data_IF_064199873486
#
_entry.id   IF_064199873486
#
_cell.length_a   1.000
_cell.length_b   1.000
_cell.length_c   1.000
_cell.angle_alpha   90.00
_cell.angle_beta   90.00
_cell.angle_gamma   90.00
#
_symmetry.space_group_name_H-M   'P 1'
#
loop_
_entity.id
_entity.type
_entity.pdbx_description
1 polymer ?
#
# COMPACT_ATOMS: atom_id res chain seq x y z
N UNK A 1 41.97 -20.70 41.95
CA UNK A 1 42.94 -20.64 43.24
C UNK A 1 41.67 -20.36 44.24
N UNK A 2 41.11 -20.76 45.10
CA UNK A 2 39.98 -20.41 46.65
C UNK A 2 38.85 -20.43 46.18
N UNK A 3 37.68 -20.84 46.07
CA UNK A 3 36.96 -22.07 47.54
C UNK A 3 36.42 -21.28 48.47
N UNK A 4 35.13 -21.47 48.65
CA UNK A 4 34.35 -21.42 49.61
C UNK A 4 32.71 -21.31 49.08
N UNK A 5 31.71 -22.03 49.07
CA UNK A 5 30.70 -22.73 50.20
C UNK A 5 30.12 -22.61 51.08
N UNK A 6 28.65 -23.06 50.75
CA UNK A 6 27.38 -22.81 52.42
C UNK A 6 26.54 -22.51 51.50
N UNK A 7 25.74 -23.63 51.19
CA UNK A 7 24.96 -24.53 52.33
C UNK A 7 23.96 -23.76 53.39
N UNK A 8 22.48 -24.37 52.91
CA UNK A 8 21.45 -24.27 53.86
C UNK A 8 20.18 -23.89 53.62
N UNK A 9 19.62 -25.46 53.52
CA UNK A 9 18.03 -25.86 53.19
C UNK A 9 16.86 -25.55 54.74
N UNK A 10 16.20 -24.96 54.48
CA UNK A 10 14.58 -25.83 55.50
C UNK A 10 13.34 -25.16 55.00
N UNK A 11 12.94 -26.06 54.73
CA UNK A 11 11.56 -26.51 54.94
C UNK A 11 10.07 -25.48 55.78
N UNK A 12 9.23 -25.46 55.29
CA UNK A 12 8.53 -25.18 56.43
C UNK A 12 6.87 -25.11 55.89
N UNK A 13 5.85 -26.14 56.11
CA UNK A 13 4.89 -26.29 55.20
C UNK A 13 3.78 -26.16 55.77
N UNK A 14 2.16 -25.71 55.41
CA UNK A 14 0.72 -25.81 55.92
C UNK A 14 0.16 -25.06 56.40
N UNK A 15 -0.44 -24.44 55.78
CA UNK A 15 -2.36 -24.85 56.45
C UNK A 15 -2.74 -23.70 55.11
N UNK A 16 -3.83 -24.55 54.84
CA UNK A 16 -5.53 -24.00 54.44
C UNK A 16 -6.08 -24.59 55.12
N UNK A 17 -7.66 -24.04 55.33
CA UNK A 17 -8.20 -24.58 55.16
C UNK A 17 -9.68 -23.56 54.39
N UNK A 18 -10.46 -23.71 53.03
CA UNK A 18 -11.28 -23.63 52.98
C UNK A 18 -12.93 -22.78 53.39
N UNK A 19 -12.89 -21.81 51.76
CA UNK A 19 -14.77 -21.99 51.61
C UNK A 19 -15.55 -20.61 52.33
N UNK A 20 -15.92 -19.84 51.11
CA UNK A 20 -17.16 -19.08 51.72
C UNK A 20 -17.75 -18.10 50.16
N UNK A 21 -18.73 -18.43 49.43
CA UNK A 21 -18.96 -18.22 48.17
C UNK A 21 -19.67 -16.71 47.76
N UNK A 22 -19.35 -15.97 46.88
CA UNK A 22 -20.30 -14.92 46.33
C UNK A 22 -20.13 -14.69 44.68
N UNK A 23 -20.44 -14.99 43.85
CA UNK A 23 -20.24 -14.88 42.96
C UNK A 23 -20.83 -12.61 42.31
N UNK A 24 -19.81 -12.33 41.90
CA UNK A 24 -19.84 -10.70 41.49
C UNK A 24 -19.56 -11.33 39.88
N UNK A 25 -20.75 -11.18 39.02
CA UNK A 25 -20.34 -10.60 37.84
C UNK A 25 -19.68 -9.35 37.21
N UNK A 26 -18.72 -9.44 36.53
CA UNK A 26 -18.07 -8.03 35.95
C UNK A 26 -17.69 -8.14 34.63
N UNK A 27 -18.54 -8.42 33.70
CA UNK A 27 -17.86 -8.56 32.06
C UNK A 27 -16.92 -8.79 31.85
N UNK A 28 -17.28 -10.08 30.94
CA UNK A 28 -16.84 -10.36 29.51
C UNK A 28 -16.66 -8.95 28.65
N UNK A 29 -15.22 -8.43 28.82
CA UNK A 29 -14.89 -7.34 28.07
C UNK A 29 -14.65 -8.23 26.29
N UNK A 30 -15.57 -8.81 26.21
CA UNK A 30 -15.72 -8.75 24.66
C UNK A 30 -16.48 -7.89 23.92
N UNK A 31 -15.20 -6.77 23.49
CA UNK A 31 -15.60 -5.73 22.39
C UNK A 31 -14.44 -5.26 22.07
N UNK A 32 -13.34 -5.86 21.43
CA UNK A 32 -12.83 -4.85 20.69
C UNK A 32 -11.87 -5.52 19.39
N UNK A 33 -13.50 -6.66 18.90
CA UNK A 33 -12.54 -7.75 17.92
C UNK A 33 -13.34 -6.78 16.35
N UNK A 34 -13.77 -5.88 16.62
CA UNK A 34 -14.96 -5.46 15.57
C UNK A 34 -14.61 -3.84 15.00
N UNK A 35 -13.52 -3.47 14.82
CA UNK A 35 -12.73 -2.00 14.35
C UNK A 35 -11.56 -2.48 13.46
N UNK A 36 -11.48 -3.48 13.09
CA UNK A 36 -9.36 -3.32 12.39
C UNK A 36 -10.30 -3.48 11.10
N UNK A 37 -11.42 -3.96 10.40
CA UNK A 37 -11.66 -4.16 9.30
C UNK A 37 -11.76 -2.55 8.10
N UNK A 38 -11.36 -1.59 8.56
CA UNK A 38 -11.29 -0.14 7.86
C UNK A 38 -9.88 0.33 8.07
N UNK A 39 -9.40 -0.33 8.89
CA UNK A 39 -7.86 0.09 8.95
C UNK A 39 -7.34 0.02 7.34
N UNK A 40 -6.79 1.39 6.66
CA UNK A 40 -6.32 1.44 5.44
C UNK A 40 -5.00 0.24 5.48
N UNK A 41 -5.29 -0.68 4.63
CA UNK A 41 -4.27 -2.45 4.09
C UNK A 41 -2.79 -1.87 4.28
N UNK A 42 -2.04 -2.22 4.71
CA UNK A 42 -0.60 -1.70 4.46
C UNK A 42 -0.33 -2.08 2.88
N UNK A 43 0.45 -0.95 2.37
CA UNK A 43 0.84 -1.20 0.79
C UNK A 43 1.81 -2.06 0.49
N UNK A 44 2.13 -2.35 1.40
CA UNK A 44 3.62 -3.33 1.42
C UNK A 44 3.01 -4.56 1.14
N UNK A 45 1.73 -5.18 1.61
CA UNK A 45 1.23 -6.45 2.03
C UNK A 45 0.62 -6.33 0.43
N UNK A 46 -0.62 -5.18 0.02
CA UNK A 46 -1.02 -4.94 -1.17
C UNK A 46 -0.13 -5.30 -2.53
N UNK A 47 1.12 -4.96 -2.43
CA UNK A 47 1.74 -4.99 -3.17
C UNK A 47 2.60 -6.44 -3.37
N UNK A 48 2.77 -6.84 -2.45
CA UNK A 48 3.13 -8.35 -1.81
C UNK A 48 1.80 -8.90 -2.95
N UNK A 49 0.70 -9.24 -2.40
CA UNK A 49 -0.38 -10.05 -3.19
C UNK A 49 -0.68 -9.91 -4.41
N UNK A 50 0.21 -8.76 -5.10
CA UNK A 50 -0.06 -8.82 -6.46
C UNK A 50 0.66 -9.74 -7.44
N UNK A 51 2.45 -9.51 -6.79
CA UNK A 51 3.31 -9.90 -7.36
C UNK A 51 3.56 -11.71 -6.66
N UNK A 52 2.87 -11.60 -5.87
CA UNK A 52 2.47 -13.27 -6.10
C UNK A 52 1.06 -13.81 -6.75
N UNK A 53 0.12 -13.50 -6.74
CA UNK A 53 -0.95 -13.69 -7.87
C UNK A 53 -0.32 -13.58 -9.19
N UNK A 54 0.61 -12.21 -9.31
CA UNK A 54 1.14 -12.46 -11.21
C UNK A 54 2.13 -13.78 -11.10
N UNK A 55 2.87 -13.95 -10.38
CA UNK A 55 3.97 -15.20 -10.41
C UNK A 55 2.87 -16.54 -10.64
N UNK A 56 2.25 -16.74 -9.70
CA UNK A 56 1.20 -18.25 -9.79
C UNK A 56 0.87 -17.93 -10.96
N UNK A 57 -0.07 -17.02 -11.33
CA UNK A 57 -0.47 -17.14 -12.65
C UNK A 57 0.57 -17.13 -14.10
N UNK A 58 1.58 -16.83 -13.81
CA UNK A 58 2.56 -16.56 -14.86
C UNK A 58 2.64 -15.44 -15.72
N UNK A 59 1.65 -14.18 -15.05
CA UNK A 59 1.40 -13.17 -15.79
C UNK A 59 2.47 -11.75 -15.66
N UNK A 60 2.52 -10.79 -16.28
CA UNK A 60 3.24 -9.73 -16.30
C UNK A 60 2.61 -9.26 -15.13
N UNK A 61 3.07 -8.31 -14.31
CA UNK A 61 2.86 -7.43 -13.21
C UNK A 61 3.36 -6.15 -13.39
N UNK A 62 2.37 -4.83 -13.68
CA UNK A 62 3.31 -3.60 -13.53
C UNK A 62 2.74 -2.73 -12.46
N UNK A 63 3.16 -1.90 -11.76
CA UNK A 63 3.19 -0.75 -10.97
C UNK A 63 2.94 0.67 -11.59
N UNK A 64 2.20 1.46 -12.21
CA UNK A 64 2.13 2.60 -12.37
C UNK A 64 1.85 3.76 -10.67
N UNK A 65 2.96 4.39 -10.76
CA UNK A 65 2.71 5.45 -9.73
C UNK A 65 2.12 6.76 -10.35
N UNK A 66 1.20 7.32 -9.92
CA UNK A 66 0.37 8.70 -10.75
C UNK A 66 0.21 9.29 -9.81
N UNK A 67 1.31 10.54 -9.91
CA UNK A 67 1.04 11.96 -8.71
C UNK A 67 0.41 13.27 -10.26
N UNK A 68 -0.57 13.73 -8.46
CA UNK A 68 -1.12 14.96 -9.33
C UNK A 68 0.31 16.34 -9.17
N UNK A 69 0.09 16.88 -10.16
CA UNK A 69 1.68 17.61 -10.28
C UNK A 69 0.83 18.85 -9.39
N UNK A 70 1.47 20.04 -9.21
CA UNK A 70 0.84 21.25 -8.56
C UNK A 70 0.20 21.02 -7.19
N UNK A 71 1.36 20.16 -6.41
CA UNK A 71 0.77 19.65 -5.12
C UNK A 71 0.24 20.71 -3.84
N UNK A 72 1.49 22.02 -3.88
CA UNK A 72 1.46 23.06 -3.08
C UNK A 72 0.27 24.31 -3.85
N UNK A 73 0.15 24.22 -4.96
CA UNK A 73 -1.15 25.27 -5.62
C UNK A 73 -2.59 23.96 -5.20
N UNK A 74 -2.40 23.08 -5.40
CA UNK A 74 -3.83 22.26 -4.60
C UNK A 74 -3.83 22.11 -3.10
N UNK A 75 -2.82 22.01 -2.33
CA UNK A 75 -3.01 22.31 -0.91
C UNK A 75 -2.81 23.35 -0.44
N UNK A 76 -3.17 24.77 -1.56
CA UNK A 76 -2.92 25.93 -0.31
C UNK A 76 -4.02 26.15 -0.37
N UNK A 77 -5.13 25.56 -1.53
CA UNK A 77 -6.51 25.85 -1.70
C UNK A 77 -7.75 24.94 -0.31
N UNK A 78 -7.14 24.08 0.35
CA UNK A 78 -7.87 23.40 1.37
C UNK A 78 -7.37 22.04 1.55
N UNK A 79 -7.59 21.38 2.43
CA UNK A 79 -8.34 20.00 2.86
C UNK A 79 -9.04 19.60 2.03
N UNK A 80 -10.03 19.91 1.59
CA UNK A 80 -11.56 20.07 1.34
C UNK A 80 -11.27 19.91 -0.41
N UNK A 81 -10.55 20.46 -0.64
CA UNK A 81 -10.08 20.67 -2.04
C UNK A 81 -9.23 19.44 -2.73
N UNK A 82 -8.24 19.06 -1.75
CA UNK A 82 -7.36 17.83 -2.17
C UNK A 82 -8.24 16.62 -2.53
N UNK A 83 -8.74 16.55 -0.92
CA UNK A 83 -10.21 15.52 -1.62
C UNK A 83 -10.63 15.19 -2.62
N UNK A 84 -10.69 16.46 -3.46
CA UNK A 84 -12.34 16.87 -4.43
C UNK A 84 -10.77 16.21 -5.61
N UNK A 85 -10.32 16.72 -5.55
CA UNK A 85 -8.83 16.22 -6.76
C UNK A 85 -8.56 14.97 -6.68
N UNK A 86 -8.12 14.42 -5.59
CA UNK A 86 -7.59 13.22 -5.32
C UNK A 86 -8.84 11.63 -5.83
N UNK A 87 -10.65 12.01 -5.39
CA UNK A 87 -11.09 11.65 -6.07
C UNK A 87 -11.70 11.82 -7.64
N UNK A 88 -11.31 13.31 -7.75
CA UNK A 88 -11.39 13.24 -9.41
C UNK A 88 -10.16 12.49 -10.37
N UNK A 89 -9.27 12.45 -10.12
CA UNK A 89 -8.04 11.66 -10.17
C UNK A 89 -8.09 9.86 -10.32
N UNK A 90 -8.55 9.70 -9.03
CA UNK A 90 -9.32 8.19 -9.05
C UNK A 90 -10.64 7.82 -10.20
N UNK A 91 -11.46 8.99 -9.99
CA UNK A 91 -12.31 8.35 -11.32
C UNK A 91 -11.77 8.24 -12.81
N UNK A 92 -10.52 9.19 -12.76
CA UNK A 92 -10.23 9.38 -13.99
C UNK A 92 -9.50 8.05 -14.76
N UNK A 93 -8.69 7.42 -13.20
CA UNK A 93 -8.01 6.08 -13.36
C UNK A 93 -9.07 4.92 -13.87
N UNK A 94 -10.25 4.74 -12.81
CA UNK A 94 -10.84 3.89 -13.15
C UNK A 94 -11.39 3.85 -14.40
N UNK A 95 -11.73 5.24 -14.72
CA UNK A 95 -12.07 4.94 -16.49
C UNK A 95 -11.46 4.81 -17.37
N UNK A 96 -10.45 5.23 -17.15
CA UNK A 96 -9.11 4.63 -18.09
C UNK A 96 -8.45 3.03 -18.00
N UNK A 97 -8.63 2.57 -16.55
CA UNK A 97 -7.94 1.32 -16.40
C UNK A 97 -9.12 0.45 -15.23
N UNK A 98 -10.07 -0.13 -15.69
CA UNK A 98 -11.35 -0.05 -15.23
C UNK A 98 -11.36 -1.87 -14.26
N UNK A 99 -10.04 -2.55 -15.22
CA UNK A 99 -9.39 -4.32 -14.71
C UNK A 99 -9.10 -3.71 -13.94
N UNK A 100 -7.66 -2.46 -13.59
CA UNK A 100 -6.56 -2.50 -12.60
C UNK A 100 -7.18 -2.14 -11.18
N UNK A 101 -6.29 -2.68 -10.48
CA UNK A 101 -6.96 -2.48 -9.01
C UNK A 101 -5.78 -0.75 -8.87
N UNK A 102 -6.52 -0.39 -8.11
CA UNK A 102 -6.33 1.32 -7.68
C UNK A 102 -6.47 1.49 -6.51
N UNK A 103 -4.77 2.15 -6.14
CA UNK A 103 -5.05 2.60 -4.56
C UNK A 103 -4.40 3.82 -3.81
N UNK A 104 -4.36 4.31 -3.04
CA UNK A 104 -4.08 5.51 -2.49
C UNK A 104 -2.75 5.19 -2.12
N UNK A 105 -1.50 6.07 -2.82
CA UNK A 105 -0.16 5.39 -2.29
C UNK A 105 0.36 6.33 -1.61
N UNK A 106 -0.04 7.91 -1.53
CA UNK A 106 0.13 8.82 -0.77
C UNK A 106 -0.89 9.91 -1.10
N UNK A 107 -0.46 11.11 -0.32
CA UNK A 107 -1.31 12.34 -0.44
C UNK A 107 -1.10 12.64 -1.96
N UNK A 108 -1.92 12.69 -2.83
CA UNK A 108 -2.28 13.33 -4.66
C UNK A 108 -1.59 11.76 -5.46
N UNK A 109 -0.73 10.84 -4.63
CA UNK A 109 -0.34 9.71 -5.37
C UNK A 109 -1.29 8.53 -5.70
N UNK A 110 -1.65 7.87 -6.93
CA UNK A 110 -2.53 6.21 -6.72
C UNK A 110 -1.28 5.47 -7.33
N UNK A 111 -1.79 4.44 -7.17
CA UNK A 111 -1.09 2.75 -7.24
C UNK A 111 -1.81 2.62 -8.13
N UNK A 112 -1.50 1.74 -9.57
CA UNK A 112 -2.29 1.30 -10.22
C UNK A 112 -1.66 -0.16 -10.83
N UNK A 113 -2.53 -1.18 -10.32
CA UNK A 113 -1.75 -2.62 -11.07
C UNK A 113 -2.29 -2.66 -12.15
N UNK A 114 -0.83 -3.37 -13.16
CA UNK A 114 -1.44 -4.12 -14.42
C UNK A 114 -1.55 -5.51 -14.26
N UNK A 115 -1.81 -6.31 -14.30
CA UNK A 115 -1.72 -8.53 -14.41
C UNK A 115 -2.18 -8.81 -15.24
N UNK A 116 -1.44 -9.20 -16.21
CA UNK A 116 -2.41 -9.86 -17.33
C UNK A 116 -0.74 -10.73 -18.53
N UNK A 117 -1.30 -10.99 -19.15
CA UNK A 117 -0.12 -11.08 -20.73
C UNK A 117 1.08 -9.84 -21.03
N UNK A 118 1.96 -10.36 -20.81
CA UNK A 118 3.07 -9.69 -21.21
C UNK A 118 2.44 -8.75 -22.48
N UNK A 119 2.38 -9.27 -23.93
CA UNK A 119 1.54 -8.99 -24.72
C UNK A 119 0.48 -7.95 -24.62
N UNK A 120 0.04 -7.60 -23.87
CA UNK A 120 -0.96 -6.56 -23.19
C UNK A 120 -0.88 -5.40 -22.76
N UNK A 121 0.46 -5.61 -22.12
CA UNK A 121 1.30 -4.58 -20.70
C UNK A 121 1.45 -3.41 -21.89
N UNK A 122 2.26 -3.06 -23.47
CA UNK A 122 2.16 -1.91 -23.97
C UNK A 122 0.95 -0.88 -24.19
N UNK A 123 -0.02 -1.94 -24.48
CA UNK A 123 -1.69 -1.18 -24.85
C UNK A 123 -2.13 -0.53 -23.70
N UNK A 124 -2.06 -1.29 -22.17
CA UNK A 124 -2.51 -0.41 -21.37
C UNK A 124 -1.31 0.43 -20.65
N UNK A 125 -0.47 0.91 -21.12
CA UNK A 125 0.91 1.47 -20.83
C UNK A 125 0.22 2.74 -21.20
N UNK A 126 -0.28 2.90 -22.82
CA UNK A 126 -0.55 3.83 -23.32
C UNK A 126 -1.67 4.34 -23.03
N UNK A 127 -2.87 3.13 -22.98
CA UNK A 127 -4.21 3.51 -22.85
C UNK A 127 -4.22 4.45 -21.20
N UNK A 128 -3.46 3.84 -20.04
CA UNK A 128 -2.62 4.47 -19.00
C UNK A 128 -2.34 6.47 -18.94
N UNK A 129 -1.08 6.22 -20.27
CA UNK A 129 -0.74 7.87 -20.40
C UNK A 129 -1.71 8.32 -21.15
N UNK A 130 -2.06 8.16 -22.12
CA UNK A 130 -2.54 9.18 -22.67
C UNK A 130 -4.27 9.20 -22.45
N UNK A 131 -4.63 8.48 -21.81
CA UNK A 131 -6.24 8.84 -21.00
C UNK A 131 -6.11 9.60 -19.90
N UNK A 132 -4.89 9.87 -19.32
CA UNK A 132 -4.58 10.65 -18.21
C UNK A 132 -3.82 12.15 -18.70
N UNK A 133 -3.16 12.19 -20.07
CA UNK A 133 -2.56 13.65 -20.47
C UNK A 133 -3.07 13.60 -21.45
N UNK A 134 -3.01 13.35 -22.39
CA UNK A 134 -3.63 14.03 -23.87
C UNK A 134 -5.15 13.98 -24.10
N UNK A 135 -5.79 12.94 -23.45
CA UNK A 135 -7.43 12.97 -23.40
C UNK A 135 -8.21 13.70 -22.16
N UNK A 136 -7.09 14.13 -21.11
CA UNK A 136 -7.81 14.87 -19.82
C UNK A 136 -8.47 16.22 -20.33
N UNK A 137 -9.32 16.17 -19.57
CA UNK A 137 -9.71 17.36 -19.56
C UNK A 137 -9.52 18.59 -19.27
N UNK A 138 -9.39 19.34 -19.63
CA UNK A 138 -9.02 20.78 -20.26
C UNK A 138 -8.23 21.45 -19.10
N UNK A 139 -9.07 21.67 -17.57
CA UNK A 139 -8.90 22.06 -16.35
C UNK A 139 -7.97 20.93 -15.50
N UNK A 140 -8.07 20.36 -16.11
CA UNK A 140 -7.66 18.41 -14.97
C UNK A 140 -6.41 18.66 -14.88
N UNK A 141 -5.61 18.56 -13.60
CA UNK A 141 -4.66 19.32 -13.44
C UNK A 141 -3.57 17.83 -14.10
N UNK A 142 -2.11 18.59 -14.01
CA UNK A 142 -1.62 18.12 -14.81
C UNK A 142 -0.70 16.22 -14.21
N UNK A 143 -0.27 15.47 -14.55
CA UNK A 143 -0.13 14.80 -13.72
C UNK A 143 1.30 13.77 -14.10
N UNK A 144 2.08 13.19 -13.21
CA UNK A 144 3.11 12.69 -13.48
C UNK A 144 3.12 10.89 -13.46
N UNK A 145 3.46 10.31 -14.45
CA UNK A 145 3.19 8.75 -14.54
C UNK A 145 4.45 7.97 -14.38
N UNK A 146 5.08 7.30 -13.08
CA UNK A 146 6.23 5.97 -13.27
C UNK A 146 5.32 4.94 -13.64
N UNK A 147 6.44 3.94 -14.47
CA UNK A 147 5.72 2.31 -14.27
C UNK A 147 6.65 1.41 -14.09
N UNK A 148 6.53 1.09 -13.35
CA UNK A 148 7.52 -0.37 -13.34
C UNK A 148 7.07 -1.70 -13.50
N UNK A 149 7.81 -2.66 -14.13
CA UNK A 149 7.20 -4.01 -14.69
C UNK A 149 8.01 -4.71 -13.65
N UNK A 150 7.27 -5.77 -13.17
CA UNK A 150 7.77 -7.01 -12.38
C UNK A 150 8.93 -7.59 -13.21
N UNK A 151 9.76 -7.59 -12.43
CA UNK A 151 11.68 -8.29 -12.84
C UNK A 151 11.90 -9.67 -12.08
N UNK A 152 12.55 -10.45 -12.32
CA UNK A 152 13.06 -11.58 -11.14
C UNK A 152 14.21 -10.57 -10.25
N UNK A 153 14.69 -9.59 -10.71
CA UNK A 153 15.20 -9.09 -9.56
C UNK A 153 14.69 -8.37 -8.12
N UNK A 154 13.20 -8.19 -8.75
CA UNK A 154 12.23 -7.68 -7.62
C UNK A 154 11.60 -8.74 -6.45
N UNK A 155 12.36 -9.14 -5.72
CA UNK A 155 12.44 -10.33 -4.69
C UNK A 155 11.14 -9.52 -3.50
N UNK A 156 11.33 -8.43 -3.34
CA UNK A 156 10.91 -7.98 -2.56
C UNK A 156 9.41 -6.82 -2.63
N UNK A 157 8.05 -6.61 -2.16
CA UNK A 157 7.42 -5.33 -2.61
C UNK A 157 8.19 -3.94 -2.33
N UNK A 158 8.79 -3.97 -1.63
CA UNK A 158 9.93 -2.63 -1.39
C UNK A 158 10.88 -2.18 -2.31
N UNK A 159 11.61 -3.62 -2.89
CA UNK A 159 12.21 -3.19 -4.28
C UNK A 159 11.84 -3.09 -5.95
N UNK A 160 10.40 -3.60 -6.07
CA UNK A 160 9.74 -3.13 -6.87
C UNK A 160 8.60 -1.84 -6.71
N UNK A 161 8.34 -1.52 -5.32
CA UNK A 161 8.09 -0.30 -5.61
C UNK A 161 9.14 0.91 -5.26
N UNK A 162 10.37 0.72 -5.09
CA UNK A 162 11.48 1.50 -5.46
C UNK A 162 11.39 2.00 -6.92
N UNK A 163 11.59 0.91 -7.37
CA UNK A 163 11.56 1.83 -9.11
C UNK A 163 10.68 2.32 -9.96
N UNK A 164 9.37 1.43 -9.16
CA UNK A 164 8.19 2.72 -9.50
C UNK A 164 8.36 4.23 -9.26
N UNK A 165 8.76 4.17 -8.01
CA UNK A 165 8.89 5.72 -7.71
C UNK A 165 10.37 6.10 -8.24
N UNK A 166 11.32 5.90 -8.79
CA UNK A 166 12.24 5.70 -9.41
C UNK A 166 11.77 6.41 -11.02
N UNK A 167 10.75 5.67 -12.00
CA UNK A 167 10.43 6.01 -12.85
C UNK A 167 9.54 6.91 -12.72
N UNK A 168 8.74 7.12 -11.36
CA UNK A 168 7.97 8.36 -11.29
C UNK A 168 8.53 9.74 -10.87
N UNK A 169 9.81 9.32 -10.07
CA UNK A 169 10.79 11.11 -9.96
C UNK A 169 11.36 11.25 -11.78
N UNK A 170 12.05 10.19 -12.30
CA UNK A 170 12.12 10.23 -13.67
C UNK A 170 11.43 11.45 -14.42
N UNK A 171 9.69 10.69 -14.43
CA UNK A 171 8.49 11.34 -15.06
C UNK A 171 8.52 12.85 -14.48
N UNK A 172 8.35 13.13 -13.49
CA UNK A 172 8.23 14.18 -12.64
C UNK A 172 9.35 15.36 -13.32
N UNK A 173 10.87 14.84 -12.89
CA UNK A 173 12.08 15.76 -13.67
C UNK A 173 11.35 16.24 -15.34
N UNK A 174 11.42 14.80 -16.11
CA UNK A 174 11.22 15.03 -17.95
C UNK A 174 10.22 15.46 -18.53
N UNK A 175 8.78 15.81 -17.29
CA UNK A 175 7.63 15.54 -18.12
C UNK A 175 7.00 14.49 -19.04
N UNK A 176 7.83 13.39 -18.75
CA UNK A 176 7.37 12.32 -19.88
C UNK A 176 7.26 11.01 -18.73
N UNK A 177 6.17 10.43 -19.56
CA UNK A 177 5.96 8.74 -18.56
C UNK A 177 7.20 8.33 -18.69
N UNK A 178 7.78 7.17 -17.44
CA UNK A 178 8.93 6.55 -17.41
C UNK A 178 8.43 5.47 -17.02
N UNK A 179 8.99 4.52 -18.17
CA UNK A 179 9.16 2.79 -17.84
C UNK A 179 10.40 2.40 -17.27
N UNK A 180 10.03 1.35 -16.12
CA UNK A 180 11.60 0.79 -15.50
C UNK A 180 11.49 -0.28 -16.22
N UNK A 181 12.08 -1.57 -16.73
CA UNK A 181 11.74 -2.68 -17.08
C UNK A 181 13.17 -3.79 -16.38
#
# INVERSE_FOLDING_TARGET
RQILTGFGTLLGTLLAPASGAAPTGAEAGDTDAADAADAPRPRRAIIAEEMEAARSAGHALALALIHLNDADAIAARGPDHVAAEEDALAARIAAVAPESRVERFGELTYGVFFRGAITAFDAWAVQLRDGLTVHAAPDAPPVSIGIALLQDRHDTPEAFRADAMDALREAYETGTCTILE
#
